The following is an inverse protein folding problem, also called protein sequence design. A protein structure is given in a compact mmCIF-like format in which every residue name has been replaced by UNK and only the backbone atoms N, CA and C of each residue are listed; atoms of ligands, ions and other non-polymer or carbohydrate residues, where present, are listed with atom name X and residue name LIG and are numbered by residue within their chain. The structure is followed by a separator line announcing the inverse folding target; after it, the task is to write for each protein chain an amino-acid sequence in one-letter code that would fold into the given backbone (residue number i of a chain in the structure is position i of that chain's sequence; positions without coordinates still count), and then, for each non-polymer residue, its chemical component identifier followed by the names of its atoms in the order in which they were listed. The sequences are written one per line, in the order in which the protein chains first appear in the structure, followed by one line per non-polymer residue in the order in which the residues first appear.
data_IF_939170777217
#
_entry.id   IF_939170777217
#
_cell.length_a   1.000
_cell.length_b   1.000
_cell.length_c   1.000
_cell.angle_alpha   90.00
_cell.angle_beta   90.00
_cell.angle_gamma   90.00
#
_symmetry.space_group_name_H-M   'P 1'
#
loop_
_entity.id
_entity.type
_entity.pdbx_description
1 polymer ?
#
# COMPACT_ATOMS: atom_id res chain seq x y z
N UNK A 1 -8.60 0.66 22.14
CA UNK A 1 -7.23 1.42 20.89
C UNK A 1 -6.69 2.33 21.33
N UNK A 2 -5.52 2.57 21.48
CA UNK A 2 -4.74 3.99 21.76
C UNK A 2 -5.39 4.44 20.45
N UNK A 3 -5.69 6.46 20.98
CA UNK A 3 -5.55 7.20 20.39
C UNK A 3 -5.18 7.22 18.43
N UNK A 4 -3.93 7.16 18.53
CA UNK A 4 -3.54 6.50 17.28
C UNK A 4 -3.77 5.61 16.58
N UNK A 5 -4.32 4.38 16.74
CA UNK A 5 -4.83 3.41 16.00
C UNK A 5 -6.23 3.57 15.55
N UNK A 6 -7.07 4.45 16.01
CA UNK A 6 -8.02 4.93 15.62
C UNK A 6 -8.16 6.13 14.74
N UNK A 7 -7.03 7.26 14.40
CA UNK A 7 -6.68 7.85 13.98
C UNK A 7 -6.35 7.21 12.48
N UNK A 8 -5.54 6.20 12.57
CA UNK A 8 -5.54 5.63 10.98
C UNK A 8 -6.44 5.07 10.64
N UNK A 9 -7.14 3.65 11.53
CA UNK A 9 -8.57 3.52 11.02
C UNK A 9 -9.39 4.28 10.41
N UNK A 10 -9.82 5.78 10.93
CA UNK A 10 -10.07 7.04 10.30
C UNK A 10 -10.03 7.01 8.83
N UNK A 11 -8.24 7.58 8.87
CA UNK A 11 -7.56 7.88 7.74
C UNK A 11 -7.93 7.14 6.71
N UNK A 12 -7.58 5.30 6.94
CA UNK A 12 -7.51 4.61 5.30
C UNK A 12 -9.31 4.29 5.45
N UNK A 13 -9.84 4.63 6.32
CA UNK A 13 -11.05 4.62 6.06
C UNK A 13 -11.97 5.49 5.23
N UNK A 14 -11.36 6.89 5.32
CA UNK A 14 -12.13 8.20 4.20
C UNK A 14 -11.45 8.47 3.08
N UNK A 15 -9.98 8.37 3.53
CA UNK A 15 -9.08 8.86 2.14
C UNK A 15 -9.43 7.74 1.05
N UNK A 16 -9.92 8.04 0.30
CA UNK A 16 -10.10 7.43 -1.23
C UNK A 16 -8.75 6.92 -2.51
N UNK A 17 -7.93 7.54 -1.87
CA UNK A 17 -6.46 7.66 -2.83
C UNK A 17 -5.27 6.96 -1.82
N UNK A 18 -4.48 6.19 -2.22
CA UNK A 18 -3.17 5.62 -1.59
C UNK A 18 -2.32 6.60 -2.45
N UNK A 19 -0.58 6.63 -2.20
CA UNK A 19 0.41 7.18 -2.92
C UNK A 19 0.86 6.26 -2.59
N UNK A 20 1.29 5.22 -3.95
CA UNK A 20 2.44 4.26 -4.24
C UNK A 20 3.80 5.02 -4.89
N UNK A 21 4.65 4.51 -3.65
CA UNK A 21 6.28 4.71 -4.04
C UNK A 21 6.85 3.28 -4.17
N UNK A 22 7.19 3.27 -5.53
CA UNK A 22 7.90 2.09 -6.35
C UNK A 22 8.94 2.34 -6.91
N UNK A 23 9.50 0.78 -6.69
CA UNK A 23 11.10 1.22 -7.22
C UNK A 23 11.34 0.42 -8.22
N UNK A 24 11.93 0.82 -9.80
CA UNK A 24 12.11 -0.72 -10.54
C UNK A 24 13.17 -0.81 -10.79
N UNK A 25 13.85 -1.90 -11.46
CA UNK A 25 15.53 -2.13 -11.88
C UNK A 25 16.27 -1.21 -11.87
N UNK A 26 16.20 0.18 -12.08
CA UNK A 26 16.74 1.36 -12.33
C UNK A 26 17.60 2.23 -10.96
N UNK A 27 16.70 1.37 -10.14
CA UNK A 27 16.63 1.99 -8.65
C UNK A 27 16.02 3.49 -8.45
N UNK A 28 15.11 4.23 -9.50
CA UNK A 28 14.48 5.51 -9.40
C UNK A 28 13.18 5.46 -8.63
N UNK A 29 13.02 6.20 -7.97
CA UNK A 29 11.94 6.30 -7.08
C UNK A 29 10.63 6.98 -8.08
N UNK A 30 9.56 6.15 -7.68
CA UNK A 30 8.62 6.79 -8.58
C UNK A 30 6.72 6.37 -7.37
N UNK A 31 6.60 7.85 -7.32
CA UNK A 31 5.20 7.74 -7.05
C UNK A 31 3.53 7.80 -7.86
N UNK A 32 2.88 7.08 -7.20
CA UNK A 32 1.75 7.03 -8.29
C UNK A 32 0.37 7.47 -6.66
N UNK A 33 -0.50 8.45 -6.93
CA UNK A 33 -1.87 7.58 -6.83
C UNK A 33 -2.72 7.11 -7.21
N UNK A 34 -3.29 5.99 -6.04
CA UNK A 34 -4.14 5.28 -7.10
C UNK A 34 -5.70 5.15 -6.10
N UNK A 35 -6.50 4.65 -6.89
CA UNK A 35 -7.90 4.88 -6.07
C UNK A 35 -7.86 3.32 -5.87
N UNK A 36 -7.89 3.48 -4.07
CA UNK A 36 -7.64 2.11 -3.15
C UNK A 36 -8.72 1.98 -2.33
N UNK A 37 -8.87 0.70 -1.86
CA UNK A 37 -9.68 -0.09 -1.21
C UNK A 37 -8.86 -0.71 -0.33
N UNK A 38 -8.83 -0.78 1.45
CA UNK A 38 -8.89 -1.20 2.60
C UNK A 38 -9.82 -2.62 2.87
N UNK A 39 -9.63 -4.17 3.48
CA UNK A 39 -10.80 -4.62 4.25
C UNK A 39 -10.22 -4.70 5.36
N UNK A 40 -11.06 -5.65 6.02
CA UNK A 40 -11.18 -5.72 7.63
C UNK A 40 -9.77 -6.40 7.85
N UNK A 41 -9.37 -6.38 6.99
CA UNK A 41 -7.40 -7.15 7.43
C UNK A 41 -6.31 -6.44 7.07
N UNK A 42 -6.67 -5.29 6.77
CA UNK A 42 -5.75 -4.13 6.17
C UNK A 42 -5.20 -4.39 4.84
N UNK A 43 -5.65 -5.48 4.29
CA UNK A 43 -5.43 -5.94 2.68
C UNK A 43 -6.13 -4.62 2.18
N UNK A 44 -4.93 -4.10 1.07
CA UNK A 44 -5.09 -3.21 0.14
C UNK A 44 -5.38 -3.54 -1.34
N UNK A 45 -6.21 -3.02 -1.65
CA UNK A 45 -6.69 -3.23 -3.22
C UNK A 45 -6.25 -1.98 -3.91
N UNK A 46 -5.75 -2.20 -5.28
CA UNK A 46 -6.72 -1.06 -6.49
C UNK A 46 -6.51 -1.56 -8.36
N UNK A 47 -6.99 -1.00 -8.80
CA UNK A 47 -7.11 -1.21 -10.16
C UNK A 47 -6.03 -0.49 -11.15
N UNK A 48 -4.95 -0.96 -11.92
CA UNK A 48 -4.33 -0.35 -13.09
C UNK A 48 -3.87 -0.81 -13.90
N UNK A 49 -3.49 -0.15 -14.80
CA UNK A 49 -2.81 -0.78 -16.34
C UNK A 49 -1.52 -1.80 -15.94
N UNK A 50 -1.70 -2.86 -16.43
CA UNK A 50 -0.20 -3.93 -16.05
C UNK A 50 0.72 -3.29 -16.63
N UNK A 51 0.67 -2.58 -18.17
CA UNK A 51 2.31 -1.91 -18.47
C UNK A 51 2.83 -0.51 -18.32
N UNK A 52 1.96 0.32 -16.79
CA UNK A 52 2.46 1.67 -16.29
C UNK A 52 3.60 1.62 -15.82
N UNK A 53 4.44 2.59 -15.42
CA UNK A 53 5.44 2.20 -14.44
C UNK A 53 5.24 1.33 -13.10
N UNK A 54 4.97 2.03 -12.54
CA UNK A 54 5.07 1.25 -11.02
C UNK A 54 4.19 -0.29 -10.90
N UNK A 55 3.51 -0.41 -12.23
CA UNK A 55 2.84 -1.63 -11.62
C UNK A 55 3.44 -3.02 -12.37
N UNK A 56 4.61 -2.01 -13.49
CA UNK A 56 6.12 -3.08 -13.79
C UNK A 56 7.14 -2.64 -12.76
N UNK A 57 7.08 -1.96 -11.96
CA UNK A 57 8.09 -2.24 -10.71
C UNK A 57 7.71 -2.95 -9.49
N UNK A 58 6.43 -2.77 -9.29
CA UNK A 58 5.85 -3.68 -8.45
C UNK A 58 6.26 -4.90 -9.14
N UNK A 59 5.93 -5.57 -10.22
CA UNK A 59 6.12 -7.33 -10.96
C UNK A 59 7.83 -7.00 -10.94
N UNK A 60 8.50 -6.66 -10.95
CA UNK A 60 10.48 -6.64 -10.45
C UNK A 60 10.37 -6.90 -9.19
N UNK A 61 9.90 -6.00 -8.60
CA UNK A 61 10.58 -6.03 -6.75
C UNK A 61 9.44 -6.24 -5.70
N UNK A 62 8.14 -6.27 -6.26
CA UNK A 62 6.95 -6.58 -5.21
C UNK A 62 6.97 -5.78 -3.86
N UNK A 63 8.06 -4.77 -4.13
CA UNK A 63 7.97 -3.68 -2.60
C UNK A 63 7.72 -2.32 -3.05
N UNK A 64 6.27 -1.86 -2.14
CA UNK A 64 5.90 -0.57 -2.08
C UNK A 64 6.38 -0.01 -0.82
N UNK A 65 6.17 1.72 -0.46
CA UNK A 65 5.92 2.35 0.05
C UNK A 65 4.62 3.08 -0.02
N UNK A 66 3.68 3.44 1.03
CA UNK A 66 2.27 4.10 0.79
C UNK A 66 2.58 4.88 2.05
N UNK A 67 1.74 5.95 1.59
CA UNK A 67 1.73 7.17 2.28
C UNK A 67 0.00 7.23 2.14
N UNK A 68 -0.81 7.40 3.03
CA UNK A 68 -2.08 7.68 2.95
C UNK A 68 -2.26 9.01 3.85
N UNK A 69 -3.22 10.21 3.77
CA UNK A 69 -2.78 11.40 4.55
C UNK A 69 -4.08 12.07 4.41
N UNK A 70 -4.84 12.77 5.29
CA UNK A 70 -5.92 13.81 4.71
C UNK A 70 -5.67 15.06 4.21
N UNK A 71 -5.12 14.89 2.65
CA UNK A 71 -5.03 16.12 2.52
C UNK A 71 -5.98 17.26 2.70
N UNK A 72 -7.16 17.35 3.02
CA UNK A 72 -8.41 18.71 3.60
C UNK A 72 -7.71 19.33 4.65
N UNK A 73 -6.47 18.29 5.76
CA UNK A 73 -6.75 18.98 6.31
C UNK A 73 -6.00 20.39 6.67
N UNK A 74 -6.06 21.39 7.52
CA UNK A 74 -5.46 22.71 7.99
C UNK A 74 -3.73 21.75 8.26
N UNK A 75 -2.82 22.92 7.39
CA UNK A 75 -1.79 23.19 7.75
C UNK A 75 -1.19 22.89 8.97
N UNK A 76 -0.29 21.82 9.14
CA UNK A 76 0.77 21.49 10.35
C UNK A 76 -0.77 20.66 11.88
N UNK A 77 -1.80 20.37 11.16
CA UNK A 77 -2.82 19.35 11.84
C UNK A 77 -2.85 18.06 10.66
N UNK A 78 -2.13 17.82 9.51
CA UNK A 78 -2.84 17.13 8.72
C UNK A 78 -1.95 15.65 10.09
N UNK A 79 -2.77 14.26 9.10
CA UNK A 79 -2.52 12.95 9.80
C UNK A 79 -2.10 12.49 8.80
N UNK A 80 -1.32 11.26 8.91
CA UNK A 80 -0.59 10.19 7.35
C UNK A 80 -0.13 8.53 8.66
N UNK A 81 -0.77 7.41 7.29
CA UNK A 81 -0.41 6.39 7.79
C UNK A 81 0.38 6.34 6.63
N UNK A 82 1.82 5.64 7.21
CA UNK A 82 3.09 5.27 6.43
C UNK A 82 2.85 3.30 6.56
N UNK A 83 2.78 3.16 5.31
CA UNK A 83 2.88 1.51 5.04
C UNK A 83 4.02 0.87 4.16
N UNK A 84 4.74 0.24 5.00
CA UNK A 84 5.76 -0.73 4.33
C UNK A 84 5.35 -1.84 4.02
N UNK A 85 4.71 -2.04 2.51
CA UNK A 85 4.30 -3.30 2.37
C UNK A 85 4.79 -4.11 1.16
N UNK A 86 4.31 -5.28 0.92
CA UNK A 86 4.48 -6.20 -0.63
C UNK A 86 3.18 -5.93 -1.59
N UNK A 87 3.17 -6.19 -2.67
CA UNK A 87 2.48 -5.83 -3.67
C UNK A 87 2.66 -6.98 -5.02
N UNK A 88 1.05 -7.05 -5.54
CA UNK A 88 1.28 -8.34 -6.65
C UNK A 88 0.35 -7.85 -7.47
N UNK A 89 0.29 -8.09 -8.67
CA UNK A 89 -1.18 -8.50 -9.80
C UNK A 89 -1.77 -9.85 -8.90
N UNK A 90 -3.14 -9.48 -8.95
CA UNK A 90 -4.06 -10.36 -8.25
C UNK A 90 -4.32 -11.49 -9.72
N UNK A 91 -3.97 -12.74 -9.86
CA UNK A 91 -5.00 -13.39 -10.24
C UNK A 91 -5.48 -14.28 -10.13
N UNK A 92 -6.18 -15.01 -8.80
CA UNK A 92 -7.39 -15.50 -8.56
C UNK A 92 -8.75 -14.74 -8.44
N UNK A 93 -9.59 -15.66 -9.15
CA UNK A 93 -10.53 -14.79 -9.52
C UNK A 93 -11.40 -14.61 -8.27
N UNK A 94 -11.65 -15.27 -7.11
CA UNK A 94 -11.94 -15.36 -6.12
C UNK A 94 -11.53 -14.03 -5.17
N UNK A 95 -10.16 -14.04 -5.43
CA UNK A 95 -9.54 -12.72 -4.79
C UNK A 95 -9.75 -11.59 -5.38
N UNK A 96 -9.75 -11.15 -6.64
CA UNK A 96 -10.23 -10.31 -7.48
C UNK A 96 -11.62 -9.83 -7.29
N UNK A 97 -12.38 -10.84 -7.42
CA UNK A 97 -14.08 -10.59 -7.06
C UNK A 97 -13.95 -10.05 -5.42
N UNK A 98 -13.67 -10.50 -4.43
CA UNK A 98 -12.95 -9.24 -3.02
C UNK A 98 -12.73 -8.25 -3.35
N UNK A 99 -11.56 -8.61 -4.22
CA UNK A 99 -10.98 -7.03 -4.46
C UNK A 99 -12.22 -5.94 -4.75
N UNK A 100 -12.73 -6.00 -5.78
CA UNK A 100 -13.91 -5.43 -6.01
C UNK A 100 -14.76 -4.67 -5.96
N UNK A 101 -15.09 -5.92 -5.10
CA UNK A 101 -16.31 -5.31 -3.84
C UNK A 101 -15.83 -4.87 -2.77
N UNK A 102 -14.42 -4.63 -2.46
CA UNK A 102 -13.82 -3.90 -1.67
C UNK A 102 -14.16 -2.14 -2.20
N UNK A 103 -13.46 -2.11 -3.32
CA UNK A 103 -13.73 -0.73 -4.33
C UNK A 103 -14.63 -0.15 -4.59
N UNK A 104 -16.05 -1.13 -4.57
CA UNK A 104 -17.03 -1.23 -4.98
C UNK A 104 -17.87 -0.43 -3.50
N UNK A 105 -17.86 -0.81 -2.23
CA UNK A 105 -18.45 -0.25 -1.02
C UNK A 105 -17.69 1.41 -0.98
N UNK A 106 -16.36 1.61 -1.27
CA UNK A 106 -15.53 3.18 -1.95
C UNK A 106 -16.41 4.27 -3.24
N UNK A 107 -17.13 3.25 -3.75
CA UNK A 107 -17.90 3.94 -4.83
C UNK A 107 -17.27 3.55 -6.13
N UNK A 108 -16.32 2.83 -6.59
CA UNK A 108 -15.93 2.05 -7.56
C UNK A 108 -16.64 1.27 -8.62
N UNK A 109 -17.32 1.24 -9.75
CA UNK A 109 -18.41 0.84 -10.16
C UNK A 109 -18.02 -0.08 -11.77
N UNK A 110 -16.85 -0.33 -12.22
CA UNK A 110 -16.36 -0.93 -13.18
C UNK A 110 -16.47 -2.23 -13.05
N UNK A 111 -17.38 -3.10 -14.04
CA UNK A 111 -17.40 -4.56 -13.95
C UNK A 111 -16.14 -5.38 -14.55
N UNK A 112 -16.37 -7.14 -13.85
CA UNK A 112 -15.10 -8.13 -13.78
C UNK A 112 -14.44 -8.07 -15.10
N UNK A 113 -14.95 -7.57 -16.26
CA UNK A 113 -14.49 -7.98 -17.51
C UNK A 113 -13.59 -6.39 -17.78
N UNK A 114 -13.44 -5.45 -16.96
CA UNK A 114 -12.53 -4.27 -17.37
C UNK A 114 -11.29 -4.76 -16.48
N UNK A 115 -11.34 -5.81 -16.13
CA UNK A 115 -9.72 -5.86 -14.88
C UNK A 115 -9.29 -7.23 -15.48
N UNK A 116 -10.04 -8.37 -16.33
CA UNK A 116 -9.54 -9.49 -16.40
C UNK A 116 -9.41 -9.86 -17.80
N UNK A 117 -8.92 -11.07 -18.25
CA UNK A 117 -8.69 -11.41 -20.16
C UNK A 117 -7.48 -10.46 -20.49
N UNK A 118 -8.43 -9.93 -21.40
CA UNK A 118 -7.87 -9.03 -22.58
C UNK A 118 -8.19 -7.58 -22.19
N UNK A 119 -8.40 -7.62 -21.08
CA UNK A 119 -8.07 -5.65 -20.33
C UNK A 119 -6.53 -5.70 -19.82
N UNK A 120 -6.42 -4.56 -20.78
CA UNK A 120 -4.82 -3.76 -20.04
C UNK A 120 -5.00 -3.55 -18.31
N UNK A 121 -6.42 -3.75 -17.78
CA UNK A 121 -6.10 -3.25 -16.35
C UNK A 121 -6.12 -4.50 -15.30
N UNK A 122 -5.70 -4.78 -14.37
CA UNK A 122 -5.68 -5.66 -13.62
C UNK A 122 -5.84 -5.32 -12.19
N UNK A 123 -6.19 -6.23 -11.16
CA UNK A 123 -6.64 -6.03 -9.56
C UNK A 123 -4.99 -6.43 -9.45
N UNK A 124 -4.51 -4.98 -8.68
CA UNK A 124 -3.29 -5.44 -7.44
C UNK A 124 -3.60 -5.30 -6.35
N UNK A 125 -3.34 -6.15 -5.58
CA UNK A 125 -3.17 -6.35 -3.83
C UNK A 125 -2.16 -6.08 -3.52
N UNK A 126 -1.94 -5.86 -1.56
CA UNK A 126 -1.10 -5.65 -0.97
C UNK A 126 -1.03 -6.10 -0.16
N UNK A 127 -0.21 -5.84 0.95
CA UNK A 127 -0.26 -6.63 2.86
C UNK A 127 1.28 -5.77 3.18
N UNK A 128 0.81 -4.74 4.65
CA UNK A 128 1.97 -4.55 5.47
C UNK A 128 2.96 -5.85 5.92
N UNK A 129 4.43 -5.04 5.57
CA UNK A 129 5.17 -6.50 5.85
C UNK A 129 5.76 -7.82 5.65
N UNK A 130 5.15 -7.58 4.59
CA UNK A 130 5.56 -9.08 3.92
C UNK A 130 7.41 -9.13 3.79
N UNK A 131 7.17 -10.44 4.88
CA UNK A 131 7.90 -11.57 4.39
C UNK A 131 8.33 -12.07 3.44
N UNK A 132 9.45 -11.96 2.99
CA UNK A 132 9.00 -13.31 1.32
C UNK A 132 8.97 -14.55 1.52
N UNK A 133 7.39 -14.61 0.88
CA UNK A 133 6.87 -16.16 0.94
C UNK A 133 7.48 -17.19 0.79
N UNK A 134 8.68 -16.99 -0.08
CA UNK A 134 9.93 -17.46 -0.47
C UNK A 134 11.11 -17.90 -0.06
N UNK A 135 11.85 -17.49 1.32
CA UNK A 135 12.54 -17.40 1.86
C UNK A 135 13.17 -18.69 2.93
N UNK A 136 12.59 -19.52 2.60
CA UNK A 136 13.45 -20.63 3.19
C UNK A 136 14.36 -20.95 2.60
N UNK A 137 15.37 -20.79 3.11
CA UNK A 137 17.33 -21.19 2.85
C UNK A 137 17.74 -19.53 2.24
N UNK A 138 18.27 -18.55 2.34
CA UNK A 138 19.82 -18.16 2.39
C UNK A 138 20.08 -17.49 1.06
N UNK A 139 19.66 -15.85 1.47
CA UNK A 139 20.37 -15.08 0.65
C UNK A 139 19.79 -13.93 1.10
N UNK A 140 20.47 -12.85 2.38
CA UNK A 140 19.73 -11.57 2.46
C UNK A 140 20.33 -10.64 1.62
N UNK A 141 19.23 -10.10 0.83
CA UNK A 141 19.41 -8.64 0.24
C UNK A 141 20.61 -7.69 1.17
N UNK A 142 21.71 -6.95 0.33
CA UNK A 142 22.21 -6.14 1.02
C UNK A 142 21.55 -5.14 1.19
N UNK A 143 20.66 -4.55 0.37
CA UNK A 143 20.36 -3.25 1.17
C UNK A 143 19.20 -3.06 2.05
N UNK A 144 18.96 -4.37 2.08
CA UNK A 144 17.90 -4.51 3.59
C UNK A 144 18.60 -4.74 5.15
N UNK A 145 20.15 -4.26 5.11
CA UNK A 145 21.11 -4.71 5.74
C UNK A 145 21.07 -3.01 6.54
N UNK A 146 21.17 -2.22 5.74
CA UNK A 146 21.90 -0.52 5.63
C UNK A 146 20.42 0.73 6.22
N UNK A 147 19.58 0.33 6.45
CA UNK A 147 18.90 1.18 7.56
C UNK A 147 18.57 0.50 8.66
N UNK A 148 19.55 1.06 9.70
CA UNK A 148 19.56 0.79 11.44
C UNK A 148 18.36 1.40 11.44
N UNK A 149 17.32 0.57 12.15
CA UNK A 149 16.12 1.12 12.37
C UNK A 149 16.42 2.87 13.47
N UNK A 150 16.93 3.14 13.89
CA UNK A 150 16.82 3.70 14.78
C UNK A 150 17.17 5.43 14.35
N UNK A 151 17.06 5.56 12.50
CA UNK A 151 17.68 6.96 12.37
C UNK A 151 16.07 7.09 11.30
N UNK A 152 15.24 6.75 11.85
CA UNK A 152 13.51 8.05 11.58
C UNK A 152 13.90 9.12 13.32
N UNK A 153 13.84 10.07 12.50
CA UNK A 153 13.44 11.26 13.35
C UNK A 153 12.64 11.28 14.53
N UNK A 154 12.40 11.40 15.99
CA UNK A 154 11.48 11.19 16.83
C UNK A 154 9.85 12.08 16.38
N UNK A 155 9.59 11.81 15.29
CA UNK A 155 7.82 12.78 14.99
C UNK A 155 7.34 11.14 15.12
N UNK A 156 6.87 11.21 16.69
CA UNK A 156 5.69 10.12 17.33
C UNK A 156 5.35 8.71 16.03
N UNK A 157 6.60 8.00 16.02
CA UNK A 157 5.71 7.30 14.97
C UNK A 157 5.22 5.73 15.58
N UNK A 158 4.71 5.54 16.15
CA UNK A 158 3.92 3.71 17.13
C UNK A 158 3.55 3.00 16.01
N UNK A 159 4.11 1.96 15.75
CA UNK A 159 3.26 0.79 15.20
C UNK A 159 2.03 0.69 15.80
N UNK A 160 0.85 0.84 14.86
CA UNK A 160 -0.39 0.35 15.28
C UNK A 160 -0.94 -0.25 14.12
N UNK A 161 -2.51 -0.69 14.12
CA UNK A 161 -3.22 -1.60 13.45
C UNK A 161 -2.80 -3.39 13.49
N UNK A 162 -1.89 -3.54 13.11
CA UNK A 162 -1.58 -4.84 12.95
C UNK A 162 -0.19 -5.27 11.97
N UNK A 163 0.99 -5.69 12.52
CA UNK A 163 2.17 -6.01 12.23
C UNK A 163 2.74 -5.01 10.98
N UNK A 164 4.25 -4.46 11.26
CA UNK A 164 4.44 -3.62 10.42
C UNK A 164 4.21 -2.22 8.94
N UNK A 165 2.74 -2.29 9.96
CA UNK A 165 2.01 -0.62 9.60
C UNK A 165 2.67 0.32 10.57
N UNK A 166 3.61 1.18 10.00
CA UNK A 166 3.41 2.32 10.93
C UNK A 166 3.00 3.96 10.83
N UNK A 167 2.38 3.93 12.17
CA UNK A 167 1.39 5.29 12.04
C UNK A 167 2.31 6.18 12.68
N UNK A 168 3.15 6.80 11.72
CA UNK A 168 4.01 8.16 11.97
C UNK A 168 2.52 9.20 11.89
N UNK A 169 2.19 10.09 13.09
CA UNK A 169 1.31 11.09 13.31
C UNK A 169 2.18 12.14 13.59
N UNK A 170 2.20 12.77 12.60
CA UNK A 170 3.48 14.43 12.39
C UNK A 170 2.58 15.31 12.05
N UNK A 171 2.78 16.82 12.79
CA UNK A 171 2.57 17.83 12.27
C UNK A 171 4.16 18.51 11.06
N UNK A 172 4.21 17.73 9.90
CA UNK A 172 4.88 18.20 9.08
C UNK A 172 4.48 19.74 8.11
#
# INVERSE_FOLDING_TARGET
MNGNEESAKAILSQVLYITLATVGPDGLPWNTPVYAAFDEEYQFFWVSASQVRHSQNIKATHRVAIVVYDSPAPAGTGKGVYIEARADEVTEEQEIIHALQALERRGWKKPLQEVMGASIHRVASGEAGGRDRNSSRGAVDPITQRMDHRTIAPHSCESAVRGNVWICLGED
#
